data_IF_085957955337
#
_entry.id   IF_085957955337
#
_cell.length_a   1.000
_cell.length_b   1.000
_cell.length_c   1.000
_cell.angle_alpha   90.00
_cell.angle_beta   90.00
_cell.angle_gamma   90.00
#
_symmetry.space_group_name_H-M   'P 1'
#
loop_
_entity.id
_entity.type
_entity.pdbx_description
1 polymer ?
#
# COMPACT_ATOMS: atom_id res chain seq x y z
N UNK A 1 -7.91 7.07 -21.46
CA UNK A 1 -7.41 6.34 -21.96
C UNK A 1 -6.31 5.53 -22.50
N UNK A 2 -5.20 6.12 -22.17
CA UNK A 2 -4.35 5.54 -22.53
C UNK A 2 -3.53 4.64 -21.24
N UNK A 3 -4.15 4.74 -20.51
CA UNK A 3 -3.57 3.81 -19.09
C UNK A 3 -3.89 2.43 -18.62
N UNK A 4 -4.71 2.09 -20.21
CA UNK A 4 -4.84 0.94 -19.80
C UNK A 4 -4.51 -0.16 -20.81
N UNK A 5 -3.91 0.71 -22.02
CA UNK A 5 -3.03 0.09 -22.80
C UNK A 5 -1.67 -0.36 -22.34
N UNK A 6 -1.15 0.37 -21.17
CA UNK A 6 0.37 0.19 -20.85
C UNK A 6 0.26 -1.16 -20.10
N UNK A 7 -1.01 -1.48 -19.36
CA UNK A 7 -0.98 -2.66 -18.28
C UNK A 7 -1.12 -4.08 -19.50
N UNK A 8 -1.65 -4.18 -20.49
CA UNK A 8 -1.94 -4.93 -21.47
C UNK A 8 -0.69 -5.23 -22.00
N UNK A 9 0.54 -4.68 -22.42
CA UNK A 9 1.72 -4.33 -22.51
C UNK A 9 2.83 -5.37 -21.89
N UNK A 10 2.78 -4.73 -20.42
CA UNK A 10 3.32 -5.45 -19.48
C UNK A 10 3.01 -6.91 -19.10
N UNK A 11 1.50 -6.88 -19.31
CA UNK A 11 1.74 -8.74 -19.32
C UNK A 11 2.11 -9.42 -19.92
N UNK A 12 1.67 -8.70 -21.49
CA UNK A 12 2.62 -9.64 -22.82
C UNK A 12 3.83 -10.04 -22.44
N UNK A 13 4.63 -8.86 -22.16
CA UNK A 13 6.20 -8.70 -21.65
C UNK A 13 6.67 -10.17 -21.09
N UNK A 14 6.02 -10.23 -19.90
CA UNK A 14 5.58 -11.14 -18.87
C UNK A 14 5.58 -12.91 -19.70
N UNK A 15 4.43 -12.89 -20.75
CA UNK A 15 4.33 -13.56 -21.06
C UNK A 15 4.87 -14.25 -22.32
N UNK A 16 6.07 -13.53 -22.72
CA UNK A 16 6.93 -13.92 -23.78
C UNK A 16 8.23 -14.56 -23.10
N UNK A 17 8.54 -13.84 -21.49
CA UNK A 17 9.53 -14.08 -21.20
C UNK A 17 9.52 -16.07 -20.48
N UNK A 18 7.99 -16.27 -20.46
CA UNK A 18 7.95 -17.29 -19.84
C UNK A 18 7.85 -18.78 -20.94
N UNK A 19 7.68 -18.26 -22.42
CA UNK A 19 8.00 -19.29 -23.60
C UNK A 19 9.63 -19.35 -23.55
N UNK A 20 10.74 -18.73 -22.90
CA UNK A 20 11.62 -19.30 -23.06
C UNK A 20 12.41 -19.97 -21.76
N UNK A 21 11.82 -20.19 -20.74
CA UNK A 21 11.75 -21.31 -19.39
C UNK A 21 11.54 -22.48 -19.83
N UNK A 22 10.41 -22.55 -20.74
CA UNK A 22 9.89 -24.00 -20.69
C UNK A 22 11.07 -24.50 -21.62
N UNK A 23 11.54 -24.20 -22.71
CA UNK A 23 12.78 -25.08 -23.19
C UNK A 23 14.31 -25.29 -22.27
N UNK A 24 14.15 -24.64 -21.26
CA UNK A 24 15.13 -24.88 -20.28
C UNK A 24 15.08 -26.00 -19.57
N UNK A 25 13.87 -26.30 -19.27
CA UNK A 25 13.02 -27.42 -17.57
C UNK A 25 13.47 -29.38 -18.77
N UNK A 26 13.70 -29.02 -19.74
CA UNK A 26 13.94 -30.72 -20.35
C UNK A 26 15.24 -31.03 -19.68
N UNK A 27 15.99 -30.30 -19.21
CA UNK A 27 17.60 -30.90 -18.71
C UNK A 27 17.75 -30.86 -17.41
N UNK A 28 17.23 -30.49 -16.50
CA UNK A 28 17.59 -30.39 -15.03
C UNK A 28 16.49 -30.86 -14.02
N UNK A 29 16.14 -31.56 -14.29
CA UNK A 29 15.29 -32.46 -13.03
C UNK A 29 16.05 -32.48 -11.57
N UNK A 30 15.78 -31.48 -11.06
CA UNK A 30 16.22 -31.53 -9.28
C UNK A 30 16.42 -29.81 -8.95
N UNK A 31 15.87 -29.38 -8.19
CA UNK A 31 15.69 -28.07 -7.42
C UNK A 31 14.43 -27.21 -7.56
N UNK A 32 13.17 -27.84 -8.12
CA UNK A 32 12.17 -27.11 -8.00
C UNK A 32 11.77 -26.39 -6.54
N UNK A 33 12.40 -25.47 -6.31
CA UNK A 33 12.30 -24.33 -5.53
C UNK A 33 11.71 -23.26 -5.90
N UNK A 34 9.98 -23.50 -5.55
CA UNK A 34 9.48 -22.40 -6.10
C UNK A 34 9.22 -21.81 -5.10
N UNK A 35 10.24 -21.15 -5.47
CA UNK A 35 10.28 -19.36 -4.91
C UNK A 35 8.83 -18.89 -5.28
N UNK A 36 7.74 -19.41 -4.73
CA UNK A 36 6.56 -18.16 -4.08
C UNK A 36 7.21 -16.84 -3.76
N UNK A 37 7.21 -16.02 -5.27
CA UNK A 37 6.80 -14.90 -4.88
C UNK A 37 5.59 -14.62 -4.67
N UNK A 38 5.18 -14.48 -3.51
CA UNK A 38 4.73 -13.68 -2.87
C UNK A 38 4.18 -12.08 -3.14
N UNK A 39 3.97 -12.08 -4.38
CA UNK A 39 3.77 -10.62 -4.98
C UNK A 39 2.79 -9.66 -3.51
N UNK A 40 3.12 -9.26 -3.01
CA UNK A 40 2.68 -8.47 -2.02
C UNK A 40 2.38 -7.75 -3.01
N UNK A 41 1.18 -7.52 -2.96
CA UNK A 41 0.39 -6.17 -3.06
C UNK A 41 0.07 -5.61 -1.82
N UNK A 42 0.73 -4.67 -1.84
CA UNK A 42 0.60 -3.72 -1.13
C UNK A 42 -0.62 -2.83 -1.08
N UNK A 43 -1.51 -3.35 -0.50
CA UNK A 43 -2.88 -2.74 -0.76
C UNK A 43 -2.81 -1.03 0.20
N UNK A 44 -2.42 0.09 -0.90
CA UNK A 44 -2.32 1.17 -0.24
C UNK A 44 -3.74 1.34 0.40
N UNK A 45 -3.67 1.99 1.98
CA UNK A 45 -4.45 1.68 2.94
C UNK A 45 -5.39 3.28 2.53
N UNK A 46 -6.42 3.30 2.58
CA UNK A 46 -6.68 5.36 2.73
C UNK A 46 -6.99 5.26 4.02
N UNK A 47 -6.79 6.01 4.65
CA UNK A 47 -7.20 6.74 5.75
C UNK A 47 -8.89 6.64 5.85
N UNK A 48 -9.59 7.63 4.69
CA UNK A 48 -10.65 7.78 4.52
C UNK A 48 -11.86 6.37 4.73
N UNK A 49 -11.34 5.59 4.11
CA UNK A 49 -11.24 4.29 3.60
C UNK A 49 -11.70 3.09 5.04
N UNK A 50 -10.37 3.14 5.31
CA UNK A 50 -9.83 1.67 6.18
C UNK A 50 -10.89 1.88 7.39
N UNK A 51 -11.23 0.57 7.65
CA UNK A 51 -11.73 0.14 8.57
C UNK A 51 -11.08 0.20 10.08
N UNK A 52 -11.88 -0.09 11.37
CA UNK A 52 -11.13 0.11 12.37
C UNK A 52 -10.21 -0.94 12.98
N UNK A 53 -10.32 -1.95 12.51
CA UNK A 53 -9.61 -2.97 12.57
C UNK A 53 -8.03 -3.27 11.46
N UNK A 54 -8.47 -2.74 10.31
CA UNK A 54 -7.26 -1.87 9.21
C UNK A 54 -6.46 -0.83 9.72
N UNK A 55 -7.40 0.16 10.30
CA UNK A 55 -6.12 0.84 11.41
C UNK A 55 -5.40 0.82 12.40
N UNK A 56 -6.02 -0.42 13.25
CA UNK A 56 -5.17 -0.82 14.33
C UNK A 56 -4.15 -1.90 14.31
N UNK A 57 -4.00 -2.59 12.77
CA UNK A 57 -2.57 -3.29 12.16
C UNK A 57 -2.04 -2.48 12.20
N UNK A 58 -2.26 -0.89 11.51
CA UNK A 58 -0.76 0.10 11.93
C UNK A 58 0.07 -0.08 13.13
N UNK A 59 1.34 -0.30 12.93
CA UNK A 59 2.67 -0.45 13.57
C UNK A 59 2.59 1.32 14.36
N UNK A 60 2.22 1.56 15.81
CA UNK A 60 1.73 2.69 16.51
C UNK A 60 0.48 3.28 16.71
N UNK A 61 -0.53 2.78 15.54
CA UNK A 61 -1.79 2.70 15.86
C UNK A 61 -2.47 2.51 17.21
N UNK A 62 -2.57 2.72 18.24
CA UNK A 62 -3.10 2.56 19.15
C UNK A 62 -4.50 2.92 19.63
N UNK A 63 -5.73 2.39 20.38
CA UNK A 63 -6.68 2.27 19.99
C UNK A 63 -7.50 3.81 20.23
N UNK A 64 -6.43 4.32 21.03
CA UNK A 64 -6.89 6.19 21.46
C UNK A 64 -6.90 6.72 20.42
N UNK A 65 -5.77 6.43 19.59
CA UNK A 65 -5.39 7.39 17.97
C UNK A 65 -6.03 6.62 16.85
N UNK A 66 -6.49 5.52 16.80
CA UNK A 66 -7.83 4.93 16.45
C UNK A 66 -9.08 5.63 16.50
N UNK A 67 -9.46 5.82 17.66
CA UNK A 67 -10.61 6.60 18.29
C UNK A 67 -10.53 7.87 17.93
N UNK A 68 -9.73 8.48 17.45
CA UNK A 68 -9.70 9.88 17.52
C UNK A 68 -9.43 9.96 15.97
N UNK A 69 -8.75 9.20 14.63
CA UNK A 69 -9.09 9.13 13.08
C UNK A 69 -10.54 9.08 13.06
N UNK A 70 -10.80 7.89 13.67
CA UNK A 70 -12.42 7.56 13.44
C UNK A 70 -13.42 8.81 13.75
N UNK A 71 -13.37 9.45 14.91
CA UNK A 71 -14.41 10.63 15.18
C UNK A 71 -13.56 11.96 14.41
N UNK A 72 -12.59 12.29 14.12
CA UNK A 72 -12.46 13.21 13.00
C UNK A 72 -12.61 12.84 11.19
N UNK A 73 -12.51 12.19 11.12
CA UNK A 73 -13.20 11.08 10.08
C UNK A 73 -14.56 11.54 9.71
N UNK A 74 -15.29 11.02 10.79
CA UNK A 74 -16.89 11.19 10.91
C UNK A 74 -17.31 12.56 10.74
N UNK A 75 -16.35 13.56 10.98
CA UNK A 75 -17.06 14.84 10.72
C UNK A 75 -17.26 15.39 9.18
N UNK A 76 -15.63 14.74 9.00
CA UNK A 76 -15.37 15.20 7.38
C UNK A 76 -13.90 14.32 6.81
N UNK A 77 -13.92 13.88 5.68
CA UNK A 77 -13.25 13.40 5.47
C UNK A 77 -11.95 14.08 5.32
N UNK A 78 -10.73 13.58 5.44
CA UNK A 78 -9.18 14.22 5.46
C UNK A 78 -8.93 14.53 4.29
N UNK A 79 -8.66 15.60 3.85
CA UNK A 79 -7.86 16.12 2.40
C UNK A 79 -6.43 15.88 2.12
N UNK A 80 -5.87 15.78 2.97
CA UNK A 80 -4.33 15.20 2.86
C UNK A 80 -3.84 15.13 4.66
N UNK A 81 -2.36 15.18 4.30
CA UNK A 81 -1.69 14.66 5.28
C UNK A 81 -1.30 15.88 6.41
N UNK A 82 -1.87 16.95 6.15
CA UNK A 82 -1.52 18.12 6.56
C UNK A 82 -2.84 18.73 7.38
N UNK A 83 -4.05 18.70 7.07
CA UNK A 83 -5.20 18.03 7.23
C UNK A 83 -4.91 17.23 8.45
N UNK A 84 -4.91 16.27 8.22
CA UNK A 84 -4.86 15.00 9.45
C UNK A 84 -4.14 15.06 10.59
N UNK A 85 -2.80 16.03 10.37
CA UNK A 85 -2.18 16.11 10.95
C UNK A 85 -2.61 17.23 12.48
N UNK A 86 -3.58 18.29 11.78
CA UNK A 86 -3.85 19.55 12.15
C UNK A 86 -5.23 18.89 13.33
N UNK A 87 -5.88 18.17 12.56
CA UNK A 87 -7.34 17.43 13.09
C UNK A 87 -7.05 16.49 14.07
N UNK A 88 -6.33 15.78 14.19
CA UNK A 88 -5.28 14.49 14.78
C UNK A 88 -4.65 14.83 15.81
N UNK A 89 -4.48 15.11 17.03
CA UNK A 89 -3.19 14.99 17.69
C UNK A 89 -3.01 14.10 18.04
N UNK A 90 -1.48 13.80 18.04
CA UNK A 90 -1.05 12.22 18.55
C UNK A 90 -0.22 12.05 16.91
N UNK A 91 -0.39 12.57 15.81
CA UNK A 91 -0.05 12.15 14.64
C UNK A 91 0.79 13.78 14.03
N UNK A 92 2.36 13.01 13.76
CA UNK A 92 3.26 14.36 13.65
C UNK A 92 3.72 13.63 12.23
N UNK A 93 4.74 14.81 12.08
CA UNK A 93 6.13 14.15 10.56
C UNK A 93 6.36 12.74 11.02
N UNK A 94 7.03 12.11 11.87
CA UNK A 94 7.51 11.21 12.58
C UNK A 94 6.98 10.12 12.44
N UNK A 95 5.13 10.45 12.78
CA UNK A 95 4.18 9.24 12.63
C UNK A 95 3.36 8.94 11.17
N UNK A 96 2.93 9.87 11.06
CA UNK A 96 2.72 10.06 9.11
C UNK A 96 3.87 9.88 8.40
N UNK A 97 5.06 9.90 8.65
CA UNK A 97 6.03 9.10 7.64
C UNK A 97 6.12 7.51 8.49
N UNK A 98 5.85 7.08 9.32
CA UNK A 98 5.46 5.59 9.73
C UNK A 98 5.04 5.14 9.34
N UNK A 99 3.15 5.85 9.28
CA UNK A 99 2.48 5.14 8.25
C UNK A 99 2.64 4.77 7.13
N UNK A 100 3.05 5.94 6.34
CA UNK A 100 3.37 6.23 5.08
C UNK A 100 4.10 5.18 4.43
N UNK A 101 4.83 5.04 5.20
CA UNK A 101 6.17 3.56 4.90
C UNK A 101 5.42 2.41 5.26
N UNK A 102 4.08 2.08 6.05
CA UNK A 102 3.24 1.10 6.24
C UNK A 102 2.38 0.65 5.17
N UNK A 103 2.15 1.92 3.95
CA UNK A 103 1.00 1.58 2.91
C UNK A 103 -0.12 2.76 3.10
N UNK A 104 0.09 3.18 4.40
CA UNK A 104 -1.08 3.96 4.97
C UNK A 104 -1.35 5.42 3.68
N UNK A 105 -2.51 5.95 3.18
CA UNK A 105 -2.41 7.21 2.18
C UNK A 105 -3.56 8.04 3.11
N UNK A 106 -3.36 9.18 2.64
CA UNK A 106 -4.56 9.90 2.16
C UNK A 106 -5.15 10.36 1.51
N UNK A 107 -6.25 10.13 0.82
CA UNK A 107 -6.88 9.88 -0.87
C UNK A 107 -5.65 9.84 -1.85
N UNK A 108 -5.30 8.62 -1.38
CA UNK A 108 -4.84 7.74 -2.21
C UNK A 108 -3.20 8.66 -2.40
N UNK A 109 -2.91 9.30 -1.36
CA UNK A 109 -1.76 10.04 -1.70
C UNK A 109 -0.27 9.58 -0.44
N UNK A 110 0.36 9.08 -0.43
CA UNK A 110 1.78 8.56 0.36
C UNK A 110 1.90 10.17 0.98
N UNK A 111 2.79 10.02 2.24
CA UNK A 111 3.50 10.95 3.19
C UNK A 111 4.67 11.49 2.51
N UNK A 112 4.66 12.53 2.28
CA UNK A 112 5.58 13.28 1.20
C UNK A 112 6.42 14.11 2.26
N UNK A 113 7.43 13.77 2.77
CA UNK A 113 8.26 14.13 3.88
C UNK A 113 9.53 15.65 3.18
N UNK A 114 8.68 15.81 2.01
CA UNK A 114 9.95 16.90 1.78
C UNK A 114 9.37 18.29 2.08
N UNK A 115 10.77 19.02 2.50
CA UNK A 115 10.59 19.81 3.25
C UNK A 115 9.60 21.36 2.56
#
# INVERSE_FOLDING_TARGET
>A
MNTLQNNVSFCAVFSALNRFARLALVRGFLGATMTLMLCHTALALDINHANEAELDSLKGMGPSLNAKVLAARSQSPFKDWADLMQRVSGIRHNKAQQFSEQGLTVNGQPFDAKP
#
